data_IF_421033979101
#
_entry.id   IF_421033979101
#
_cell.length_a   1.000
_cell.length_b   1.000
_cell.length_c   1.000
_cell.angle_alpha   90.00
_cell.angle_beta   90.00
_cell.angle_gamma   90.00
#
_symmetry.space_group_name_H-M   'P 1'
#
loop_
_entity.id
_entity.type
_entity.pdbx_description
1 polymer ?
#
# COMPACT_ATOMS: atom_id res chain seq x y z
N UNK A 1 21.23 -41.52 41.36
CA UNK A 1 21.59 -39.80 41.28
C UNK A 1 22.47 -39.30 40.02
N UNK A 2 21.38 -39.01 39.04
CA UNK A 2 22.29 -38.55 37.53
C UNK A 2 21.65 -37.54 37.42
N UNK A 3 22.45 -36.36 37.16
CA UNK A 3 21.17 -34.92 36.99
C UNK A 3 21.57 -34.54 35.30
N UNK A 4 20.61 -34.61 35.04
CA UNK A 4 20.61 -33.63 33.15
C UNK A 4 19.80 -32.19 33.57
N UNK A 5 20.53 -31.23 33.25
CA UNK A 5 20.05 -29.71 33.56
C UNK A 5 19.62 -29.90 31.94
N UNK A 6 18.57 -29.88 31.54
CA UNK A 6 18.23 -29.24 30.16
C UNK A 6 18.01 -27.81 29.86
N UNK A 7 18.78 -27.06 29.37
CA UNK A 7 19.09 -26.02 29.10
C UNK A 7 17.92 -25.85 27.68
N UNK A 8 17.35 -24.55 28.11
CA UNK A 8 16.00 -24.04 27.26
C UNK A 8 16.95 -23.18 25.79
N UNK A 9 16.64 -23.52 24.81
CA UNK A 9 16.92 -22.97 23.82
C UNK A 9 16.13 -21.55 23.91
N UNK A 10 17.49 -20.34 23.59
CA UNK A 10 17.48 -19.20 23.31
C UNK A 10 16.91 -18.84 22.28
N UNK A 11 15.71 -18.27 22.10
CA UNK A 11 15.48 -17.34 20.21
C UNK A 11 16.66 -16.86 19.65
N UNK A 12 17.02 -17.46 18.43
CA UNK A 12 17.81 -16.91 17.40
C UNK A 12 17.85 -15.50 17.13
N UNK A 13 18.66 -14.47 16.64
CA UNK A 13 18.30 -13.25 16.36
C UNK A 13 17.87 -13.88 14.78
N UNK A 14 16.66 -13.24 14.10
CA UNK A 14 17.05 -12.89 12.80
C UNK A 14 18.26 -11.96 12.45
N UNK A 15 18.83 -13.31 11.26
CA UNK A 15 19.96 -12.64 10.23
C UNK A 15 19.68 -11.92 9.47
N UNK A 16 20.17 -10.95 9.53
CA UNK A 16 20.52 -10.12 8.32
C UNK A 16 20.88 -11.08 7.02
N UNK A 17 20.40 -10.71 6.15
CA UNK A 17 21.01 -10.86 4.50
C UNK A 17 20.54 -11.84 3.59
N UNK A 18 18.91 -11.68 3.49
CA UNK A 18 18.70 -11.98 2.00
C UNK A 18 17.42 -10.79 1.91
N UNK A 19 17.59 -9.99 0.85
CA UNK A 19 16.72 -8.83 0.39
C UNK A 19 15.73 -9.55 0.29
N UNK A 20 14.50 -9.63 0.84
CA UNK A 20 13.09 -10.43 0.32
C UNK A 20 12.23 -9.75 -1.06
N UNK A 21 12.39 -10.05 -1.88
CA UNK A 21 11.96 -9.22 -3.18
C UNK A 21 10.95 -9.28 -2.97
N UNK A 22 10.68 -7.22 -3.30
CA UNK A 22 9.58 -6.37 -2.89
C UNK A 22 8.66 -6.47 -3.83
N UNK A 23 7.90 -6.18 -3.64
CA UNK A 23 6.57 -6.11 -4.98
C UNK A 23 6.79 -4.44 -5.63
N UNK A 24 6.27 -4.92 -6.74
CA UNK A 24 6.64 -3.52 -7.45
C UNK A 24 5.62 -3.41 -8.30
N UNK A 25 4.88 -1.85 -8.51
CA UNK A 25 3.77 -1.69 -9.47
C UNK A 25 4.74 -0.88 -11.14
N UNK A 26 4.69 -1.58 -11.96
CA UNK A 26 6.02 -1.40 -13.15
C UNK A 26 4.97 -1.02 -13.89
N UNK A 27 3.47 -0.76 -14.01
CA UNK A 27 3.03 -0.04 -15.28
C UNK A 27 1.24 0.72 -15.07
N UNK A 28 1.19 1.37 -15.37
CA UNK A 28 -0.53 1.80 -15.33
C UNK A 28 -1.00 2.58 -16.45
N UNK A 29 -2.13 1.85 -17.36
CA UNK A 29 -2.67 2.65 -18.60
C UNK A 29 -3.89 3.52 -18.18
N UNK A 30 -4.67 4.54 -18.08
CA UNK A 30 -5.27 4.67 -18.04
C UNK A 30 -6.19 4.67 -19.31
N UNK A 31 -7.00 4.20 -19.96
CA UNK A 31 -8.14 4.54 -21.12
C UNK A 31 -9.12 5.55 -20.39
N UNK A 32 -9.68 5.61 -19.44
CA UNK A 32 -10.69 6.86 -19.16
C UNK A 32 -10.50 6.89 -17.09
N UNK A 33 -10.68 8.18 -16.78
CA UNK A 33 -10.52 8.63 -15.27
C UNK A 33 -10.43 10.15 -15.04
N UNK A 34 -11.83 10.17 -14.83
CA UNK A 34 -12.22 11.01 -14.61
C UNK A 34 -11.70 12.63 -15.85
N UNK A 35 -11.04 13.90 -15.74
CA UNK A 35 -10.54 14.21 -16.44
C UNK A 35 -8.98 14.35 -16.87
N UNK A 36 -8.20 13.10 -16.83
CA UNK A 36 -7.35 12.27 -17.29
C UNK A 36 -7.15 12.17 -18.80
N UNK A 37 -6.17 12.61 -19.41
CA UNK A 37 -6.24 12.07 -21.14
C UNK A 37 -6.30 10.64 -21.73
N UNK A 38 -7.33 9.88 -22.26
CA UNK A 38 -7.35 8.97 -22.45
C UNK A 38 -6.05 8.40 -22.99
N UNK A 39 -5.60 6.83 -22.82
CA UNK A 39 -5.08 6.29 -23.59
C UNK A 39 -3.08 6.56 -22.76
N UNK A 40 -3.71 7.35 -21.79
CA UNK A 40 -2.18 8.27 -20.53
C UNK A 40 -1.64 6.75 -20.03
N UNK A 41 -0.43 6.44 -20.60
CA UNK A 41 0.25 4.99 -20.10
C UNK A 41 1.72 5.70 -19.07
N UNK A 42 1.89 4.94 -17.76
CA UNK A 42 2.98 5.51 -16.68
C UNK A 42 3.99 4.10 -17.30
N UNK A 43 5.38 4.23 -16.68
CA UNK A 43 5.58 2.86 -16.50
C UNK A 43 6.73 3.61 -15.30
N UNK A 44 6.88 2.91 -14.26
CA UNK A 44 7.47 3.32 -13.28
C UNK A 44 8.58 2.42 -12.81
N UNK A 45 9.67 3.18 -12.31
CA UNK A 45 10.87 2.95 -11.87
C UNK A 45 10.68 1.89 -10.31
N UNK A 46 11.51 1.15 -10.21
CA UNK A 46 11.18 0.01 -8.86
C UNK A 46 12.08 1.21 -7.85
N UNK A 47 12.71 2.10 -7.81
CA UNK A 47 12.71 2.70 -6.44
C UNK A 47 12.29 3.85 -6.29
N UNK A 48 12.21 4.75 -6.89
CA UNK A 48 11.73 6.49 -6.99
C UNK A 48 11.24 6.57 -8.38
N UNK A 49 9.77 7.71 -7.83
CA UNK A 49 8.84 7.83 -8.84
C UNK A 49 8.70 9.96 -8.20
N UNK A 50 9.01 10.49 -8.85
CA UNK A 50 8.54 11.95 -8.28
C UNK A 50 7.87 12.79 -9.13
N UNK A 51 6.21 12.70 -8.59
CA UNK A 51 4.95 13.63 -9.37
C UNK A 51 5.39 14.86 -9.21
N UNK A 52 5.72 15.65 -10.54
CA UNK A 52 6.00 16.77 -10.67
C UNK A 52 4.84 17.37 -11.29
N UNK A 53 4.49 18.85 -11.15
CA UNK A 53 4.08 20.10 -12.15
C UNK A 53 3.21 20.90 -11.19
N UNK A 54 2.67 21.75 -11.65
CA UNK A 54 2.08 22.77 -10.92
C UNK A 54 0.33 22.24 -9.82
N UNK A 55 0.07 23.63 -9.21
CA UNK A 55 -0.88 22.97 -8.35
C UNK A 55 -2.59 23.03 -9.05
N UNK A 56 -3.65 22.19 -9.23
CA UNK A 56 -4.40 21.71 -10.02
C UNK A 56 -4.13 20.80 -11.34
N UNK A 57 -2.60 20.43 -11.97
CA UNK A 57 -2.06 19.26 -12.61
C UNK A 57 -2.33 18.02 -12.32
N UNK A 58 -3.54 17.53 -10.99
CA UNK A 58 -3.45 16.15 -11.03
C UNK A 58 -2.43 15.39 -9.94
N UNK A 59 -1.43 15.77 -9.44
CA UNK A 59 -0.39 15.45 -9.00
C UNK A 59 -0.74 14.44 -7.54
N UNK A 60 -2.18 14.99 -6.82
CA UNK A 60 -2.98 14.08 -5.61
C UNK A 60 -3.96 13.23 -6.10
N UNK A 61 -4.06 13.48 -7.35
CA UNK A 61 -4.96 12.62 -8.16
C UNK A 61 -4.78 11.82 -8.70
N UNK A 62 -3.18 11.56 -8.88
CA UNK A 62 -2.44 10.28 -9.19
C UNK A 62 -2.13 9.58 -8.30
N UNK A 63 -1.59 9.99 -7.09
CA UNK A 63 -1.19 9.33 -5.89
C UNK A 63 -2.30 8.88 -5.52
N UNK A 64 -3.47 9.35 -5.32
CA UNK A 64 -4.58 8.88 -4.80
C UNK A 64 -5.09 7.71 -5.97
N UNK A 65 -5.11 7.40 -7.18
CA UNK A 65 -5.01 6.17 -7.94
C UNK A 65 -3.93 5.63 -7.64
N UNK A 66 -2.78 5.97 -7.30
CA UNK A 66 -1.98 4.83 -7.02
C UNK A 66 -2.69 3.89 -5.60
N UNK A 67 -3.04 4.39 -4.82
CA UNK A 67 -3.29 3.74 -3.94
C UNK A 67 -3.73 3.11 -3.83
N UNK A 68 -5.35 3.52 -4.64
CA UNK A 68 -6.51 3.01 -5.06
C UNK A 68 -5.71 1.64 -5.87
N UNK A 69 -5.19 1.76 -6.71
CA UNK A 69 -4.55 0.52 -7.75
C UNK A 69 -3.44 -0.34 -6.56
N UNK A 70 -2.54 -0.16 -6.17
CA UNK A 70 -2.27 -1.15 -5.09
C UNK A 70 -3.22 -1.42 -3.84
N UNK A 71 -3.90 -1.00 -2.97
CA UNK A 71 -5.08 -1.69 -2.71
C UNK A 71 -6.11 -2.59 -3.70
N UNK A 72 -6.12 -2.83 -4.72
CA UNK A 72 -7.25 -2.88 -5.59
C UNK A 72 -8.85 -2.43 -4.98
N UNK A 73 -8.85 -1.32 -4.18
CA UNK A 73 -10.34 -0.69 -3.78
C UNK A 73 -10.27 0.27 -4.53
N UNK A 74 -11.76 0.45 -5.95
CA UNK A 74 -12.42 0.88 -5.95
C UNK A 74 -13.85 1.44 -5.71
N UNK A 75 -14.05 0.93 -4.53
CA UNK A 75 -15.43 1.42 -4.03
C UNK A 75 -15.93 2.33 -3.94
N UNK A 76 -14.93 4.16 -3.64
CA UNK A 76 -14.88 5.40 -3.83
C UNK A 76 -15.11 5.57 -5.44
N UNK A 77 -14.99 4.75 -6.86
CA UNK A 77 -15.41 5.00 -8.40
C UNK A 77 -16.50 4.18 -8.70
N UNK A 78 -17.21 3.85 -7.48
CA UNK A 78 -18.46 2.51 -7.88
C UNK A 78 -19.69 3.28 -8.68
N UNK A 79 -19.84 5.28 -8.44
CA UNK A 79 -20.08 5.94 -9.06
C UNK A 79 -20.18 6.52 -10.49
N UNK A 80 -18.98 6.43 -10.82
CA UNK A 80 -17.98 6.68 -11.82
C UNK A 80 -17.68 6.16 -12.94
N UNK A 81 -17.46 6.19 -13.53
CA UNK A 81 -16.84 5.45 -14.79
C UNK A 81 -15.20 5.50 -15.12
N UNK A 82 -14.95 4.29 -15.21
CA UNK A 82 -13.35 4.41 -15.50
C UNK A 82 -12.93 3.26 -16.10
N UNK A 83 -11.52 3.29 -16.37
CA UNK A 83 -11.11 1.73 -17.36
C UNK A 83 -9.58 2.05 -17.62
N UNK A 84 -9.00 1.03 -16.49
CA UNK A 84 -7.61 1.52 -16.11
C UNK A 84 -6.80 0.11 -16.32
N UNK A 85 -5.62 -0.28 -16.46
CA UNK A 85 -4.99 -1.77 -16.66
C UNK A 85 -3.21 -1.12 -15.92
N UNK A 86 -2.86 -2.14 -14.83
CA UNK A 86 -1.76 -2.40 -14.36
C UNK A 86 -1.36 -3.27 -14.14
N UNK A 87 -0.11 -3.07 -14.06
CA UNK A 87 0.71 -4.22 -13.68
C UNK A 87 2.22 -4.51 -12.45
N UNK A 88 1.48 -5.60 -11.99
CA UNK A 88 2.75 -5.93 -10.23
C UNK A 88 3.77 -6.78 -10.93
N UNK A 89 4.93 -6.54 -10.36
CA UNK A 89 5.68 -7.75 -9.98
C UNK A 89 5.90 -7.99 -9.04
N UNK A 90 6.24 -9.15 -8.42
CA UNK A 90 6.41 -10.08 -7.77
C UNK A 90 7.71 -11.28 -7.61
N UNK A 91 8.00 -11.64 -6.51
CA UNK A 91 9.09 -12.71 -6.32
C UNK A 91 7.99 -13.95 -7.36
N UNK A 92 8.42 -14.44 -8.48
CA UNK A 92 8.52 -15.63 -8.75
C UNK A 92 6.67 -15.41 -9.62
N UNK A 93 6.32 -14.37 -10.01
CA UNK A 93 4.87 -14.05 -10.48
C UNK A 93 4.94 -12.18 -11.24
N UNK A 94 3.70 -12.48 -12.17
CA UNK A 94 3.54 -10.77 -13.13
C UNK A 94 2.33 -11.07 -12.67
N UNK A 95 1.90 -9.96 -12.09
CA UNK A 95 -0.11 -9.91 -11.99
C UNK A 95 -0.25 -8.53 -12.74
N UNK A 96 -1.34 -8.81 -14.13
CA UNK A 96 -1.84 -8.22 -14.83
C UNK A 96 -3.09 -7.66 -14.17
N UNK A 97 -3.33 -6.52 -14.24
CA UNK A 97 -4.96 -6.53 -13.51
C UNK A 97 -5.99 -5.25 -14.73
N UNK A 98 -6.78 -5.50 -15.34
CA UNK A 98 -7.79 -4.81 -16.21
C UNK A 98 -9.26 -4.45 -15.06
N UNK A 99 -9.44 -3.27 -14.73
CA UNK A 99 -10.96 -3.17 -14.33
C UNK A 99 -11.14 -1.80 -15.21
N UNK A 100 -12.53 -2.15 -15.20
CA UNK A 100 -13.63 -0.96 -15.46
C UNK A 100 -14.81 -0.85 -14.85
N UNK A 101 -15.41 0.25 -14.74
CA UNK A 101 -16.75 0.80 -14.35
C UNK A 101 -17.20 1.52 -15.36
N UNK A 102 -18.42 1.03 -16.36
CA UNK A 102 -18.75 1.41 -17.97
C UNK A 102 -19.94 0.91 -18.22
N UNK A 103 -20.68 2.02 -19.19
CA UNK A 103 -22.30 1.40 -18.88
C UNK A 103 -21.99 -0.14 -20.02
N UNK A 104 -22.93 -0.69 -20.31
CA UNK A 104 -22.73 -1.55 -21.19
C UNK A 104 -23.24 -0.81 -22.74
N UNK A 105 -22.14 -1.03 -23.18
CA UNK A 105 -22.18 -0.98 -25.06
C UNK A 105 -23.14 -1.78 -25.66
N UNK A 106 -24.04 -1.32 -26.59
CA UNK A 106 -24.97 -1.90 -27.36
C UNK A 106 -24.06 -3.54 -27.89
N UNK A 107 -22.79 -3.34 -28.60
CA UNK A 107 -22.10 -4.18 -29.10
C UNK A 107 -21.65 -5.24 -28.08
N UNK A 108 -21.91 -5.33 -26.83
CA UNK A 108 -21.16 -6.52 -25.91
C UNK A 108 -22.59 -7.64 -24.97
N UNK A 109 -23.48 -7.84 -25.94
CA UNK A 109 -23.99 -8.87 -25.05
C UNK A 109 -23.72 -10.24 -26.10
N UNK A 110 -23.13 -11.01 -24.93
CA UNK A 110 -22.31 -12.35 -25.28
C UNK A 110 -23.71 -12.88 -25.66
N UNK A 111 -23.87 -13.83 -26.74
CA UNK A 111 -24.95 -15.17 -26.78
C UNK A 111 -25.12 -16.28 -25.73
N UNK A 112 -26.23 -15.87 -24.55
CA UNK A 112 -26.02 -16.46 -23.67
C UNK A 112 -26.40 -17.99 -24.53
N UNK A 113 -25.29 -19.18 -24.15
CA UNK A 113 -25.70 -20.68 -24.90
C UNK A 113 -25.53 -21.06 -23.55
N UNK A 114 -26.01 -20.60 -22.20
CA UNK A 114 -26.19 -21.30 -20.93
C UNK A 114 -27.30 -22.20 -20.98
N UNK A 115 -26.73 -23.82 -21.46
CA UNK A 115 -27.84 -24.86 -20.78
C UNK A 115 -28.62 -24.47 -19.48
N UNK A 116 -29.78 -24.74 -19.44
CA UNK A 116 -31.08 -25.10 -18.83
C UNK A 116 -30.67 -25.39 -17.41
N UNK A 117 -30.19 -25.32 -16.11
CA UNK A 117 -30.59 -25.92 -14.80
C UNK A 117 -31.85 -24.60 -13.86
N UNK A 118 -33.03 -25.05 -14.10
CA UNK A 118 -33.50 -24.31 -13.54
C UNK A 118 -34.01 -24.43 -11.97
N UNK A 119 -33.48 -23.58 -11.13
CA UNK A 119 -33.68 -22.56 -9.91
C UNK A 119 -33.70 -21.16 -10.05
N UNK A 120 -34.96 -21.00 -9.91
CA UNK A 120 -35.52 -19.04 -9.86
C UNK A 120 -33.91 -18.10 -9.18
N UNK A 121 -34.18 -17.47 -10.83
CA UNK A 121 -33.08 -16.28 -10.75
C UNK A 121 -33.70 -15.52 -9.07
N UNK A 122 -32.87 -15.03 -8.06
CA UNK A 122 -33.18 -13.88 -7.37
C UNK A 122 -32.43 -12.95 -8.03
N UNK A 123 -33.78 -11.74 -8.45
CA UNK A 123 -33.35 -10.72 -9.58
C UNK A 123 -32.07 -10.13 -8.81
N UNK A 124 -31.50 -10.08 -9.82
CA UNK A 124 -29.85 -8.74 -9.22
C UNK A 124 -30.73 -7.37 -8.69
N UNK A 125 -30.37 -6.64 -7.74
CA UNK A 125 -30.54 -5.68 -7.35
C UNK A 125 -29.91 -4.29 -8.82
N UNK A 126 -30.90 -3.94 -9.36
CA UNK A 126 -31.08 -3.15 -10.29
C UNK A 126 -29.83 -2.18 -10.07
N UNK A 127 -28.78 -1.86 -10.91
CA UNK A 127 -27.50 -0.84 -10.93
C UNK A 127 -28.34 0.18 -11.16
N UNK A 128 -28.37 1.28 -9.96
CA UNK A 128 -28.75 2.63 -10.04
C UNK A 128 -28.38 3.27 -10.71
N UNK A 129 -26.92 3.00 -11.24
CA UNK A 129 -26.27 3.77 -12.03
C UNK A 129 -26.32 3.86 -13.80
N UNK A 130 -26.95 2.46 -13.69
CA UNK A 130 -26.40 1.65 -15.35
C UNK A 130 -25.31 1.47 -15.38
N UNK A 131 -24.17 1.47 -14.84
CA UNK A 131 -22.96 0.90 -15.17
C UNK A 131 -22.69 -0.39 -14.46
N UNK A 132 -21.59 -1.54 -15.33
CA UNK A 132 -21.45 -2.51 -15.32
C UNK A 132 -19.82 -2.67 -14.64
N UNK A 133 -19.65 -3.21 -13.33
CA UNK A 133 -18.01 -3.53 -13.04
C UNK A 133 -17.88 -4.76 -13.64
N UNK A 134 -16.36 -4.02 -14.18
CA UNK A 134 -15.48 -5.67 -14.38
C UNK A 134 -14.33 -5.77 -14.21
N UNK A 135 -14.04 -6.71 -14.12
CA UNK A 135 -12.42 -7.01 -13.69
C UNK A 135 -11.98 -8.47 -14.42
N UNK A 136 -10.38 -8.28 -14.93
CA UNK A 136 -9.98 -9.61 -15.41
C UNK A 136 -8.30 -8.97 -14.84
N UNK A 137 -8.03 -10.55 -14.04
CA UNK A 137 -6.56 -10.54 -13.61
C UNK A 137 -5.92 -12.01 -14.14
N UNK A 138 -4.54 -11.69 -14.70
CA UNK A 138 -3.70 -12.23 -15.46
C UNK A 138 -2.67 -12.63 -14.54
N UNK A 139 -2.48 -13.63 -14.11
CA UNK A 139 -1.28 -13.79 -13.07
C UNK A 139 -0.28 -14.86 -13.79
N UNK A 140 0.56 -14.58 -14.18
CA UNK A 140 1.94 -15.08 -14.66
C UNK A 140 2.87 -16.07 -13.66
N UNK A 141 2.60 -16.96 -13.24
CA UNK A 141 3.88 -17.97 -12.42
C UNK A 141 5.13 -18.33 -12.92
N UNK A 142 6.75 -18.56 -12.70
CA UNK A 142 7.69 -18.44 -13.21
C UNK A 142 8.04 -19.81 -13.42
N UNK A 143 7.53 -20.61 -11.91
CA UNK A 143 7.94 -22.03 -11.54
C UNK A 143 7.07 -22.43 -10.68
N UNK A 144 6.05 -23.67 -11.06
CA UNK A 144 5.78 -23.91 -12.25
C UNK A 144 5.40 -22.67 -12.72
N UNK A 145 5.50 -22.86 -14.56
CA UNK A 145 5.11 -21.94 -15.11
C UNK A 145 4.06 -22.01 -15.92
N UNK A 146 2.69 -21.02 -15.16
CA UNK A 146 1.69 -21.18 -15.62
C UNK A 146 0.78 -19.94 -15.62
N UNK A 147 -0.07 -19.69 -16.13
CA UNK A 147 -1.05 -18.92 -16.50
C UNK A 147 -2.65 -19.27 -15.87
N UNK A 148 -2.60 -18.49 -15.10
CA UNK A 148 -3.85 -17.93 -14.05
C UNK A 148 -4.77 -17.05 -14.89
N UNK A 149 -5.90 -16.93 -15.44
CA UNK A 149 -6.81 -15.84 -15.84
C UNK A 149 -8.32 -15.94 -15.03
N UNK A 150 -8.27 -14.71 -14.16
CA UNK A 150 -9.44 -14.64 -13.69
C UNK A 150 -10.70 -13.93 -13.81
N UNK A 151 -11.74 -14.01 -14.01
CA UNK A 151 -12.27 -12.69 -14.49
C UNK A 151 -13.72 -12.64 -13.55
N UNK A 152 -14.11 -11.44 -13.14
CA UNK A 152 -15.61 -11.28 -12.29
C UNK A 152 -15.99 -10.05 -13.01
N UNK A 153 -17.50 -9.95 -13.02
CA UNK A 153 -18.73 -8.83 -13.34
C UNK A 153 -19.65 -8.64 -12.42
N UNK A 154 -20.77 -7.97 -12.43
CA UNK A 154 -21.88 -8.18 -11.37
C UNK A 154 -22.54 -9.48 -11.49
N UNK A 155 -22.38 -10.59 -12.48
CA UNK A 155 -23.04 -11.73 -12.82
C UNK A 155 -22.18 -12.49 -11.65
N UNK A 156 -21.06 -12.40 -11.52
CA UNK A 156 -20.30 -13.69 -10.69
C UNK A 156 -18.76 -13.60 -11.03
N UNK A 157 -18.24 -14.85 -10.91
CA UNK A 157 -17.01 -14.85 -10.93
C UNK A 157 -16.65 -16.50 -12.16
N UNK A 158 -15.78 -16.15 -12.96
CA UNK A 158 -14.96 -17.54 -13.44
C UNK A 158 -13.26 -17.36 -13.62
N UNK A 159 -13.02 -18.56 -13.67
CA UNK A 159 -11.40 -18.80 -13.82
C UNK A 159 -10.84 -19.82 -14.86
N UNK A 160 -9.61 -19.25 -15.75
CA UNK A 160 -9.34 -19.95 -16.64
C UNK A 160 -7.43 -20.81 -16.28
N UNK A 161 -6.88 -21.64 -16.32
CA UNK A 161 -5.80 -22.42 -16.38
C UNK A 161 -5.19 -22.87 -17.02
N UNK A 162 -4.14 -22.08 -18.04
CA UNK A 162 -3.77 -22.40 -19.04
C UNK A 162 -4.29 -22.39 -20.77
N UNK A 163 -5.74 -21.22 -20.17
CA UNK A 163 -7.06 -21.43 -21.17
C UNK A 163 -7.86 -22.35 -21.21
N UNK A 164 -7.74 -23.18 -20.35
CA UNK A 164 -8.72 -24.23 -19.75
C UNK A 164 -9.91 -24.02 -18.81
N UNK A 165 -11.42 -23.22 -19.11
CA UNK A 165 -12.29 -23.01 -18.16
C UNK A 165 -12.21 -23.86 -16.75
N UNK A 166 -11.74 -23.44 -16.21
CA UNK A 166 -11.89 -24.80 -14.14
C UNK A 166 -13.00 -24.65 -13.75
N UNK A 167 -13.87 -23.22 -13.69
CA UNK A 167 -14.42 -23.15 -12.76
C UNK A 167 -15.43 -21.75 -12.97
N UNK A 168 -16.72 -21.89 -12.37
CA UNK A 168 -17.37 -20.77 -12.21
C UNK A 168 -18.71 -20.36 -11.64
N UNK A 169 -18.75 -19.43 -10.94
CA UNK A 169 -20.13 -19.42 -9.78
C UNK A 169 -20.70 -17.94 -9.87
N UNK A 170 -21.84 -18.29 -9.99
CA UNK A 170 -23.13 -16.82 -9.70
C UNK A 170 -22.52 -16.72 -8.04
N UNK A 171 -22.76 -15.23 -8.53
CA UNK A 171 -22.64 -14.25 -6.88
C UNK A 171 -22.69 -12.93 -7.10
N UNK A 172 -23.40 -12.38 -6.17
CA UNK A 172 -23.85 -10.83 -6.02
C UNK A 172 -23.46 -9.94 -5.08
N UNK A 173 -22.30 -9.39 -5.37
CA UNK A 173 -21.28 -8.34 -4.81
C UNK A 173 -21.07 -7.17 -5.12
N UNK A 174 -20.31 -5.79 -4.26
CA UNK A 174 -19.92 -5.46 -5.04
C UNK A 174 -18.43 -5.77 -5.84
N UNK A 175 -18.44 -5.68 -6.95
CA UNK A 175 -16.87 -5.74 -7.56
C UNK A 175 -15.37 -4.40 -7.17
N UNK A 176 -16.06 -3.43 -6.86
CA UNK A 176 -15.11 -2.68 -6.75
C UNK A 176 -14.75 -2.18 -5.11
N UNK A 177 -15.27 -3.51 -3.95
CA UNK A 177 -14.68 -3.17 -2.83
C UNK A 177 -13.93 -4.06 -2.66
N UNK A 178 -12.22 -3.88 -2.64
CA UNK A 178 -11.24 -4.75 -2.69
C UNK A 178 -11.71 -6.46 -3.48
N UNK A 179 -12.22 -6.66 -4.20
CA UNK A 179 -12.91 -7.91 -4.47
C UNK A 179 -11.66 -8.49 -5.14
N UNK A 180 -10.91 -8.18 -5.79
CA UNK A 180 -9.78 -8.26 -6.78
C UNK A 180 -9.23 -9.69 -5.50
N UNK A 181 -8.83 -9.43 -4.19
CA UNK A 181 -8.03 -9.95 -3.34
C UNK A 181 -9.17 -11.19 -2.76
N UNK A 182 -10.06 -11.33 -2.32
CA UNK A 182 -11.20 -12.09 -2.17
C UNK A 182 -11.74 -12.77 -3.17
N UNK A 183 -11.75 -12.91 -4.58
CA UNK A 183 -11.72 -13.60 -5.69
C UNK A 183 -9.95 -14.63 -5.52
N UNK A 184 -9.40 -13.78 -5.75
CA UNK A 184 -7.99 -14.34 -5.67
C UNK A 184 -7.89 -15.17 -4.46
N UNK A 185 -8.01 -14.92 -3.10
CA UNK A 185 -7.84 -15.92 -2.10
C UNK A 185 -9.49 -17.26 -1.91
N UNK A 186 -10.29 -17.08 -2.59
CA UNK A 186 -11.24 -18.03 -3.28
C UNK A 186 -10.77 -18.78 -4.02
N UNK A 187 -9.78 -18.46 -5.04
CA UNK A 187 -9.70 -19.51 -5.95
C UNK A 187 -8.49 -20.19 -5.28
N UNK A 188 -7.20 -19.56 -5.01
CA UNK A 188 -6.23 -20.04 -3.68
C UNK A 188 -6.73 -21.27 -3.22
N UNK A 189 -8.00 -20.98 -2.58
CA UNK A 189 -8.28 -22.58 -1.66
C UNK A 189 -8.55 -23.92 -2.55
N UNK A 190 -8.44 -23.75 -4.21
CA UNK A 190 -8.88 -24.67 -5.15
C UNK A 190 -7.73 -25.14 -5.28
N UNK A 191 -6.39 -24.33 -5.89
CA UNK A 191 -5.39 -24.30 -6.38
C UNK A 191 -4.37 -25.72 -5.32
N UNK A 192 -3.61 -26.29 -5.46
CA UNK A 192 -2.12 -26.54 -5.67
C UNK A 192 -1.92 -26.38 -4.14
N UNK A 193 -1.37 -26.80 -3.77
CA UNK A 193 -0.67 -26.23 -1.97
C UNK A 193 0.40 -25.51 -2.15
N UNK A 194 1.03 -25.53 -3.49
CA UNK A 194 2.77 -24.46 -3.52
C UNK A 194 1.95 -22.67 -4.19
N UNK A 195 0.96 -22.70 -5.24
CA UNK A 195 0.48 -21.75 -5.75
C UNK A 195 -0.11 -20.83 -4.32
N UNK A 196 -1.08 -21.90 -3.71
CA UNK A 196 -1.73 -21.00 -2.62
C UNK A 196 -1.18 -20.52 -1.74
N UNK A 197 0.01 -21.22 -1.11
CA UNK A 197 1.19 -20.41 -0.04
C UNK A 197 1.69 -19.35 -0.88
N UNK A 198 2.12 -19.05 -2.29
CA UNK A 198 2.18 -17.99 -2.56
C UNK A 198 1.09 -16.68 -3.30
N UNK A 199 0.09 -17.36 -3.35
CA UNK A 199 -1.23 -16.36 -3.28
C UNK A 199 -1.51 -15.87 -1.72
N UNK A 200 -0.75 -16.54 -0.84
CA UNK A 200 -1.44 -15.75 0.66
C UNK A 200 -0.38 -14.82 1.36
N UNK A 201 0.86 -15.56 0.88
CA UNK A 201 1.61 -14.19 0.80
C UNK A 201 1.21 -12.91 0.02
N UNK A 202 1.15 -13.34 -1.18
CA UNK A 202 0.93 -12.18 -2.34
C UNK A 202 -0.66 -11.43 -1.55
N UNK A 203 -1.54 -12.44 -1.36
CA UNK A 203 -2.80 -11.84 -0.07
C UNK A 203 -2.78 -10.64 0.76
N UNK A 204 -1.35 -11.21 1.99
CA UNK A 204 -1.28 -10.87 3.08
C UNK A 204 -0.33 -9.24 2.49
N UNK A 205 0.41 -8.99 1.27
CA UNK A 205 1.14 -7.83 1.20
C UNK A 205 0.51 -7.07 0.86
N UNK A 206 -0.86 -7.60 -0.06
CA UNK A 206 -1.69 -6.61 -0.65
C UNK A 206 -3.02 -6.16 0.15
N UNK A 207 -3.69 -7.36 0.59
CA UNK A 207 -5.37 -7.21 1.09
C UNK A 207 -5.14 -6.20 2.70
N UNK A 208 -3.86 -7.14 3.47
CA UNK A 208 -4.14 -6.65 4.38
C UNK A 208 -2.97 -5.09 4.60
N UNK A 209 -2.40 -4.62 3.97
CA UNK A 209 -1.22 -4.01 4.02
C UNK A 209 -0.84 -2.76 2.77
N UNK A 210 -1.88 -2.47 1.98
CA UNK A 210 -1.87 -1.92 1.30
C UNK A 210 -1.50 -0.26 1.28
N UNK A 211 -0.56 0.12 0.56
CA UNK A 211 -0.26 1.67 1.02
C UNK A 211 -1.12 2.79 0.86
N UNK A 212 -1.14 3.49 2.14
CA UNK A 212 -2.27 4.56 1.77
C UNK A 212 -1.75 5.57 1.61
N UNK A 213 -2.33 7.16 0.97
CA UNK A 213 -1.30 7.98 0.68
C UNK A 213 -1.58 8.84 2.32
N UNK A 214 0.22 9.23 2.14
CA UNK A 214 0.51 9.58 3.17
C UNK A 214 0.55 11.51 3.21
N UNK A 215 -0.27 12.18 3.57
CA UNK A 215 -0.12 13.62 3.03
C UNK A 215 0.30 14.91 4.24
N UNK A 216 -0.37 15.92 3.94
CA UNK A 216 0.37 16.63 4.80
C UNK A 216 -0.65 16.89 6.16
N UNK A 217 -1.59 16.57 6.15
CA UNK A 217 -2.55 16.48 7.19
C UNK A 217 -1.96 15.84 8.34
N UNK A 218 -2.39 15.95 9.34
CA UNK A 218 -2.43 14.89 10.49
C UNK A 218 -3.44 13.56 10.42
N UNK A 219 -3.96 13.13 9.42
CA UNK A 219 -5.22 12.33 9.13
C UNK A 219 -4.26 10.73 9.74
N UNK A 220 -2.94 10.59 9.75
CA UNK A 220 -2.37 9.35 9.86
C UNK A 220 -2.12 9.16 11.33
N UNK A 221 -1.51 10.26 12.12
CA UNK A 221 -1.67 10.56 13.43
C UNK A 221 -2.80 10.15 13.98
N UNK A 222 -3.86 11.03 13.56
CA UNK A 222 -5.50 10.64 14.13
C UNK A 222 -5.96 9.60 14.22
N UNK A 223 -5.22 8.64 12.56
CA UNK A 223 -5.96 7.25 12.49
C UNK A 223 -5.30 6.08 13.57
N UNK A 224 -3.67 6.61 13.83
CA UNK A 224 -3.04 5.85 14.77
C UNK A 224 -3.90 5.63 15.82
N UNK A 225 -4.07 6.40 16.65
CA UNK A 225 -4.59 6.78 17.74
C UNK A 225 -6.33 5.92 18.03
N UNK A 226 -7.34 6.16 16.85
CA UNK A 226 -8.06 5.50 16.87
C UNK A 226 -7.81 3.70 16.21
N UNK A 227 -6.69 3.07 15.70
CA UNK A 227 -6.75 2.21 15.04
C UNK A 227 -7.22 1.05 16.32
N UNK A 228 -7.40 -0.32 15.90
CA UNK A 228 -8.10 -1.05 16.80
C UNK A 228 -7.50 -2.38 15.87
N UNK A 229 -7.51 -3.30 16.32
CA UNK A 229 -6.91 -5.03 16.37
C UNK A 229 -7.68 -5.26 17.08
N UNK A 230 -8.26 -6.61 16.27
CA UNK A 230 -9.18 -7.47 17.08
C UNK A 230 -7.87 -9.02 16.50
N UNK A 231 -7.79 -9.87 17.59
CA UNK A 231 -7.21 -11.27 17.41
C UNK A 231 -8.08 -12.51 18.30
N UNK A 232 -8.58 -13.35 17.32
CA UNK A 232 -9.09 -14.97 17.59
C UNK A 232 -7.54 -15.63 17.99
N UNK A 233 -8.33 -16.65 19.34
CA UNK A 233 -7.06 -17.42 20.03
C UNK A 233 -8.16 -18.62 19.75
N UNK A 234 -7.27 -20.00 18.72
CA UNK A 234 -7.56 -21.24 18.56
C UNK A 234 -7.07 -22.21 19.27
N UNK A 235 -7.20 -22.33 20.86
CA UNK A 235 -5.84 -23.37 21.27
C UNK A 235 -4.32 -22.46 21.10
N UNK A 236 -3.11 -23.11 19.71
CA UNK A 236 -2.44 -22.23 20.28
C UNK A 236 -2.21 -21.28 19.08
N UNK A 237 -3.19 -21.55 17.99
CA UNK A 237 -3.54 -20.45 16.61
C UNK A 237 -4.19 -19.30 16.64
N UNK A 238 -3.04 -17.86 16.45
CA UNK A 238 -3.49 -16.51 16.59
C UNK A 238 -4.16 -16.33 14.89
N UNK A 239 -5.89 -16.19 14.88
CA UNK A 239 -6.40 -15.13 13.69
C UNK A 239 -6.64 -13.62 13.98
N UNK A 240 -5.74 -12.90 13.17
CA UNK A 240 -5.53 -11.41 12.98
C UNK A 240 -7.35 -11.17 13.10
N UNK A 241 -8.00 -10.40 13.50
CA UNK A 241 -9.50 -10.15 12.59
C UNK A 241 -9.19 -8.80 12.23
N UNK A 242 -9.64 -8.40 10.74
CA UNK A 242 -9.71 -7.24 10.54
C UNK A 242 -8.71 -7.28 9.72
N UNK A 243 -8.53 -5.66 8.97
CA UNK A 243 -7.55 -4.96 8.15
C UNK A 243 -6.15 -4.51 9.16
N UNK A 244 -5.06 -4.87 8.74
CA UNK A 244 -3.82 -4.61 9.87
C UNK A 244 -3.05 -3.09 9.51
N UNK A 245 -3.99 -2.27 10.34
CA UNK A 245 -2.64 -0.89 10.24
C UNK A 245 -2.36 -1.07 11.52
N UNK A 246 -1.09 -2.25 11.47
CA UNK A 246 -0.42 -2.12 12.14
C UNK A 246 1.54 -2.57 12.41
N UNK A 247 2.11 -1.78 13.07
CA UNK A 247 4.05 -2.51 12.50
C UNK A 247 3.97 -3.79 12.66
N UNK A 248 4.93 -4.20 11.83
CA UNK A 248 4.88 -5.61 11.34
C UNK A 248 4.75 -6.94 12.75
N UNK A 249 5.95 -6.26 13.50
CA UNK A 249 6.76 -6.67 15.17
C UNK A 249 5.32 -6.59 15.93
N UNK A 250 4.24 -5.62 15.86
CA UNK A 250 3.62 -5.52 17.05
C UNK A 250 2.38 -6.82 17.27
N UNK A 251 1.80 -7.12 16.27
CA UNK A 251 1.04 -8.54 16.53
C UNK A 251 1.38 -9.36 16.96
N UNK A 252 2.88 -9.84 16.60
CA UNK A 252 3.91 -11.03 17.71
C UNK A 252 3.98 -10.46 18.87
N UNK A 253 4.02 -9.51 19.17
CA UNK A 253 4.54 -8.86 20.71
C UNK A 253 3.14 -9.09 21.48
N UNK A 254 1.73 -8.63 20.38
CA UNK A 254 0.69 -8.75 21.08
C UNK A 254 0.53 -10.03 21.58
N UNK A 255 0.54 -10.92 20.42
CA UNK A 255 0.20 -12.67 21.16
C UNK A 255 1.28 -12.81 22.31
N UNK A 256 2.75 -12.89 21.64
CA UNK A 256 3.02 -13.20 23.29
C UNK A 256 3.17 -12.91 24.61
N UNK A 257 2.17 -11.51 24.85
CA UNK A 257 2.34 -10.44 25.76
C UNK A 257 0.37 -11.17 26.35
N UNK A 258 -0.49 -11.58 25.47
CA UNK A 258 -1.76 -11.41 25.86
C UNK A 258 -2.32 -11.68 27.19
N UNK A 259 -1.28 -13.03 27.81
CA UNK A 259 -1.63 -12.96 29.36
C UNK A 259 -1.76 -11.82 30.01
N UNK A 260 -0.19 -10.90 29.99
CA UNK A 260 -0.14 -9.72 30.34
C UNK A 260 -0.55 -8.55 30.42
N UNK A 261 -1.45 -8.45 28.76
CA UNK A 261 -2.63 -7.83 28.64
C UNK A 261 -3.70 -7.79 29.27
N UNK A 262 -4.34 -9.01 29.66
CA UNK A 262 -5.33 -9.48 30.22
C UNK A 262 -5.29 -9.32 31.45
N UNK A 263 -4.29 -9.48 31.90
CA UNK A 263 -4.23 -8.70 33.53
C UNK A 263 -4.11 -7.58 34.15
N UNK A 264 -3.13 -6.47 33.12
CA UNK A 264 -2.76 -5.61 33.33
C UNK A 264 -3.89 -4.46 32.74
N UNK A 265 -4.68 -4.45 31.85
CA UNK A 265 -5.65 -3.87 30.84
C UNK A 265 -5.14 -3.23 29.53
N UNK A 266 -4.10 -3.37 29.75
CA UNK A 266 -2.91 -3.17 28.35
C UNK A 266 -1.66 -3.27 28.51
N UNK A 267 -0.96 -2.95 27.66
CA UNK A 267 0.40 -3.32 27.22
C UNK A 267 1.52 -2.25 27.16
N UNK A 268 2.88 -2.26 27.38
CA UNK A 268 3.83 -1.15 27.19
C UNK A 268 4.65 -1.87 26.72
N UNK A 269 5.09 -0.31 25.58
CA UNK A 269 6.37 -0.64 24.85
C UNK A 269 7.45 0.08 25.33
N UNK A 270 9.01 -0.16 25.21
CA UNK A 270 9.43 1.02 25.18
C UNK A 270 10.24 1.09 23.88
N UNK A 271 10.50 2.17 23.57
CA UNK A 271 11.79 2.91 22.17
C UNK A 271 12.67 1.28 21.99
N UNK A 272 13.82 1.17 22.91
CA UNK A 272 14.95 0.26 23.36
C UNK A 272 13.86 -1.25 22.92
N UNK A 273 12.76 -1.59 23.04
CA UNK A 273 12.29 -3.23 22.77
C UNK A 273 12.77 -3.51 20.86
N UNK A 274 12.28 -2.84 20.26
CA UNK A 274 12.42 -3.29 18.64
C UNK A 274 13.38 -2.24 17.94
N UNK A 275 15.20 -3.03 17.56
CA UNK A 275 15.97 -2.32 17.01
C UNK A 275 15.06 -1.43 15.80
N UNK A 276 15.22 -0.20 15.85
CA UNK A 276 15.04 0.21 14.74
C UNK A 276 13.43 0.29 14.16
N UNK A 277 12.69 0.06 14.99
CA UNK A 277 11.43 -0.14 15.01
C UNK A 277 10.84 1.76 14.90
N UNK A 278 9.85 2.08 14.54
CA UNK A 278 9.67 3.51 14.40
C UNK A 278 9.74 4.39 15.65
N UNK A 279 9.65 3.98 16.86
CA UNK A 279 9.53 4.55 18.27
C UNK A 279 11.06 4.62 18.65
N UNK A 280 11.85 3.98 18.18
CA UNK A 280 13.16 3.65 18.14
C UNK A 280 13.48 4.74 17.33
N UNK A 281 13.42 5.12 15.86
CA UNK A 281 13.89 5.84 15.29
C UNK A 281 13.09 7.55 15.28
N UNK A 282 12.05 7.74 16.25
CA UNK A 282 11.15 8.84 16.50
C UNK A 282 12.27 9.36 17.82
N UNK A 283 12.69 8.45 18.47
CA UNK A 283 13.29 8.86 19.97
C UNK A 283 14.35 9.48 19.67
N UNK A 284 15.44 8.83 18.58
CA UNK A 284 16.61 9.26 18.24
C UNK A 284 16.65 10.49 17.00
N UNK A 285 15.42 10.40 16.60
CA UNK A 285 15.27 12.01 15.52
C UNK A 285 14.73 12.90 15.87
N UNK A 286 13.64 13.08 17.03
CA UNK A 286 13.15 14.19 17.65
C UNK A 286 14.29 14.63 18.68
N UNK A 287 15.31 13.61 19.36
CA UNK A 287 16.41 14.12 20.23
C UNK A 287 15.46 14.02 21.34
N UNK A 288 14.44 12.86 21.76
CA UNK A 288 13.81 12.38 23.08
C UNK A 288 14.97 11.44 23.84
N UNK A 289 14.90 11.40 24.93
CA UNK A 289 16.16 10.00 25.88
C UNK A 289 15.30 9.08 25.85
N UNK A 290 14.22 9.14 25.72
CA UNK A 290 13.01 7.81 25.60
C UNK A 290 11.87 7.48 25.54
N UNK A 291 11.08 7.01 24.62
CA UNK A 291 9.61 6.99 24.31
C UNK A 291 8.70 5.50 24.67
N UNK A 292 7.87 5.43 25.05
CA UNK A 292 6.89 4.39 25.07
C UNK A 292 5.63 4.41 24.85
N UNK A 293 5.52 3.54 23.79
CA UNK A 293 3.97 3.24 23.15
C UNK A 293 3.28 2.62 24.03
N UNK A 294 1.92 2.76 24.76
CA UNK A 294 0.74 2.11 25.14
C UNK A 294 -0.09 1.89 23.73
N UNK A 295 -0.68 0.29 24.40
CA UNK A 295 -1.85 -0.44 23.86
C UNK A 295 -2.69 -0.75 25.36
N UNK A 296 -4.13 -0.15 25.28
CA UNK A 296 -4.72 -0.81 25.82
C UNK A 296 -5.62 -2.07 25.34
N UNK A 297 -6.34 -3.21 26.15
CA UNK A 297 -7.23 -3.74 26.05
C UNK A 297 -8.75 -3.46 25.93
N UNK A 298 -9.22 -3.20 25.07
CA UNK A 298 -10.55 -2.88 24.85
C UNK A 298 -11.62 -3.71 25.25
N UNK A 299 -11.46 -5.31 25.00
CA UNK A 299 -12.41 -6.14 24.87
C UNK A 299 -11.74 -7.58 25.13
N UNK A 300 -11.81 -8.40 26.02
CA UNK A 300 -12.31 -9.95 26.18
C UNK A 300 -13.50 -10.37 26.04
N UNK A 301 -13.13 -12.12 25.37
CA UNK A 301 -14.20 -12.62 25.32
C UNK A 301 -13.42 -14.33 25.24
N UNK A 302 -13.55 -14.91 26.37
CA UNK A 302 -13.41 -16.69 26.62
C UNK A 302 -14.28 -17.54 25.82
N UNK A 303 -13.93 -18.32 24.81
CA UNK A 303 -14.80 -19.12 24.54
C UNK A 303 -14.01 -20.90 24.89
N UNK A 304 -15.07 -21.89 24.71
CA UNK A 304 -14.58 -23.58 24.77
C UNK A 304 -13.11 -23.68 25.08
N UNK A 305 -12.86 -22.86 23.53
CA UNK A 305 -11.82 -23.53 22.60
C UNK A 305 -11.04 -22.41 22.58
N UNK A 306 -10.81 -21.35 23.15
CA UNK A 306 -10.12 -20.73 22.93
C UNK A 306 -10.66 -19.11 23.31
N UNK A 307 -10.65 -17.72 22.64
CA UNK A 307 -11.00 -16.43 22.80
C UNK A 307 -10.49 -15.57 22.19
N UNK A 308 -11.64 -14.15 22.10
CA UNK A 308 -11.35 -12.97 21.28
C UNK A 308 -10.67 -11.78 22.06
N UNK A 309 -9.36 -11.21 21.57
CA UNK A 309 -8.95 -10.23 21.97
C UNK A 309 -8.94 -8.70 21.19
N UNK A 310 -9.59 -7.69 21.97
CA UNK A 310 -9.25 -6.81 21.03
C UNK A 310 -8.26 -5.54 22.07
N UNK A 311 -7.85 -5.32 20.98
CA UNK A 311 -6.81 -3.65 21.51
C UNK A 311 -6.93 -2.76 20.40
N UNK A 312 -6.60 -1.08 21.29
CA UNK A 312 -6.57 -0.09 20.66
C UNK A 312 -6.08 0.68 21.51
N UNK A 313 -6.57 2.28 21.44
CA UNK A 313 -6.32 3.48 21.85
C UNK A 313 -4.58 3.61 22.03
N UNK A 314 -4.19 3.65 21.04
CA UNK A 314 -2.67 3.98 20.65
C UNK A 314 -2.19 5.21 21.82
N UNK A 315 -1.46 5.28 22.56
CA UNK A 315 -0.98 5.93 23.39
C UNK A 315 0.71 6.53 23.49
N UNK A 316 1.03 7.62 22.94
CA UNK A 316 2.75 7.61 23.28
C UNK A 316 3.27 8.69 24.24
N UNK A 317 4.03 8.17 24.96
CA UNK A 317 4.61 9.26 26.00
C UNK A 317 6.35 9.45 25.73
N UNK A 318 7.14 10.39 25.92
CA UNK A 318 7.92 10.88 25.59
C UNK A 318 9.18 11.22 26.46
N UNK A 319 10.11 11.50 26.72
CA UNK A 319 11.31 11.95 28.14
C UNK A 319 12.12 13.09 27.13
N UNK A 320 12.35 14.17 28.26
CA UNK A 320 12.98 14.89 27.46
C UNK A 320 14.49 14.59 27.67
N UNK A 321 15.73 15.27 27.49
CA UNK A 321 16.94 15.72 28.23
C UNK A 321 16.93 16.08 29.69
N UNK A 322 15.72 16.83 29.38
CA UNK A 322 15.62 17.83 31.05
C UNK A 322 14.82 16.52 32.40
N UNK A 323 14.40 15.40 31.51
CA UNK A 323 13.42 14.58 32.19
C UNK A 323 11.99 14.77 32.47
N UNK A 324 11.66 15.68 31.79
CA UNK A 324 10.16 16.29 31.74
C UNK A 324 9.44 15.21 30.94
N UNK A 325 8.61 14.92 31.07
CA UNK A 325 7.84 13.64 30.67
C UNK A 325 6.83 14.41 29.40
N UNK A 326 6.69 14.14 28.30
CA UNK A 326 5.36 14.57 27.25
C UNK A 326 4.42 13.61 26.72
N UNK A 327 2.98 13.74 26.91
CA UNK A 327 2.31 12.99 26.13
C UNK A 327 2.29 13.45 24.72
N UNK A 328 1.75 13.06 23.94
CA UNK A 328 1.61 12.92 22.27
C UNK A 328 0.79 14.02 22.09
N UNK A 329 -0.42 14.54 23.04
CA UNK A 329 -0.95 15.58 22.54
C UNK A 329 0.15 17.22 22.42
N UNK A 330 1.17 17.26 23.67
CA UNK A 330 2.07 18.15 23.92
C UNK A 330 3.10 18.06 22.45
N UNK A 331 2.84 16.78 21.66
CA UNK A 331 3.83 17.02 20.25
C UNK A 331 3.33 18.12 19.26
N UNK A 332 4.52 19.07 19.34
CA UNK A 332 4.25 19.95 17.65
C UNK A 332 4.02 18.84 16.62
N UNK A 333 3.41 20.17 15.41
CA UNK A 333 3.13 19.89 14.14
C UNK A 333 4.22 18.61 13.78
N UNK A 334 5.38 19.02 13.36
CA UNK A 334 6.30 18.04 12.97
C UNK A 334 6.98 17.08 13.23
N UNK A 335 6.81 16.79 14.79
CA UNK A 335 6.94 15.59 15.78
C UNK A 335 6.01 15.05 15.73
N UNK A 336 4.80 15.07 15.06
CA UNK A 336 3.38 14.34 15.29
C UNK A 336 3.58 13.66 14.00
N UNK A 337 4.03 14.66 12.64
CA UNK A 337 4.40 14.38 11.27
C UNK A 337 5.33 13.11 11.47
N UNK A 338 6.84 13.42 11.84
CA UNK A 338 7.74 12.44 11.83
C UNK A 338 7.20 11.18 12.63
N UNK A 339 6.53 11.24 13.27
CA UNK A 339 6.53 10.32 14.07
C UNK A 339 5.35 9.53 13.55
N UNK A 340 4.26 9.91 12.59
CA UNK A 340 3.33 9.20 11.92
C UNK A 340 3.96 8.64 10.47
N UNK A 341 4.99 9.67 10.25
CA UNK A 341 5.25 9.06 8.93
C UNK A 341 6.32 7.82 9.32
N UNK A 342 7.15 7.57 10.17
CA UNK A 342 7.99 6.26 10.55
C UNK A 342 7.17 5.33 11.26
N UNK A 343 6.02 5.62 11.31
CA UNK A 343 5.19 4.28 11.86
C UNK A 343 4.36 3.87 10.73
N UNK A 344 3.97 5.34 9.68
CA UNK A 344 3.59 4.42 8.44
C UNK A 344 4.71 3.31 7.56
N UNK A 345 6.13 4.05 7.53
CA UNK A 345 6.95 3.10 7.13
C UNK A 345 7.21 1.72 7.76
N UNK A 346 6.96 1.44 8.93
CA UNK A 346 7.14 0.49 9.83
C UNK A 346 6.00 -0.44 9.32
N UNK A 347 4.49 0.06 8.19
CA UNK A 347 3.66 -0.41 7.81
C UNK A 347 3.42 -1.13 6.65
N UNK A 348 4.11 -0.05 5.72
CA UNK A 348 4.28 -0.45 4.23
C UNK A 348 5.47 -1.09 3.78
N UNK A 349 5.59 -2.18 3.91
CA UNK A 349 6.30 -3.08 3.00
C UNK A 349 7.70 -2.63 2.01
N UNK A 350 6.48 -2.64 0.63
CA UNK A 350 6.96 -2.57 -0.60
C UNK A 350 7.07 -1.03 -1.16
N UNK A 351 6.03 -0.09 -0.57
CA UNK A 351 5.82 1.12 -1.61
C UNK A 351 5.68 2.02 -0.31
N UNK A 352 5.85 3.31 -0.57
CA UNK A 352 5.66 4.64 -0.30
C UNK A 352 5.13 5.64 -1.05
N UNK A 353 3.90 5.90 -0.76
CA UNK A 353 3.01 7.22 -1.41
C UNK A 353 2.93 8.43 -0.75
N UNK A 354 3.72 9.57 -0.77
CA UNK A 354 3.88 10.53 0.43
C UNK A 354 3.79 11.89 -0.80
N UNK A 355 2.47 12.59 -0.09
CA UNK A 355 2.70 14.15 -0.69
C UNK A 355 2.53 15.03 0.17
N UNK A 356 3.48 15.84 -0.09
CA UNK A 356 4.26 17.12 0.78
C UNK A 356 4.67 16.56 1.97
N UNK A 357 5.74 15.74 1.61
CA UNK A 357 6.35 15.16 3.15
C UNK A 357 7.41 15.79 3.52
N UNK A 358 7.83 16.94 3.26
CA UNK A 358 8.55 17.86 4.12
C UNK A 358 7.83 18.61 4.87
N UNK A 359 6.68 19.15 4.72
CA UNK A 359 5.82 20.18 5.27
C UNK A 359 5.57 20.43 6.41
N UNK A 360 6.65 21.02 7.42
CA UNK A 360 6.42 20.88 8.44
C UNK A 360 7.59 20.41 9.55
N UNK A 361 8.25 19.76 8.40
CA UNK A 361 10.38 19.06 8.81
C UNK A 361 10.83 20.14 8.50
N UNK A 362 11.49 20.00 9.62
CA UNK A 362 12.97 20.31 9.84
C UNK A 362 13.57 19.29 8.73
N UNK A 363 14.78 20.39 7.45
CA UNK A 363 15.33 19.53 6.41
C UNK A 363 16.54 18.40 7.10
N UNK A 364 16.90 18.46 8.08
CA UNK A 364 17.61 17.18 9.03
C UNK A 364 16.43 15.71 8.87
N UNK A 365 15.57 16.58 8.88
CA UNK A 365 14.02 15.38 8.96
C UNK A 365 14.06 14.67 7.99
N UNK A 366 13.66 15.49 6.76
CA UNK A 366 13.23 15.03 5.88
C UNK A 366 14.52 14.32 5.03
N UNK A 367 15.34 15.12 5.16
CA UNK A 367 16.62 13.84 4.89
C UNK A 367 16.83 12.39 5.27
N UNK A 368 16.04 12.03 6.78
CA UNK A 368 16.10 11.06 7.40
C UNK A 368 15.27 10.30 6.94
N UNK A 369 14.20 10.96 6.53
CA UNK A 369 12.73 10.31 6.26
C UNK A 369 12.87 9.71 4.85
N UNK A 370 13.48 10.43 3.83
CA UNK A 370 14.09 10.19 2.76
C UNK A 370 14.95 8.79 2.35
N UNK A 371 15.84 8.86 3.30
CA UNK A 371 16.86 7.49 3.51
C UNK A 371 15.89 6.94 4.56
N UNK A 372 15.22 6.73 4.88
CA UNK A 372 13.88 5.62 5.74
C UNK A 372 13.50 5.21 4.69
N UNK A 373 13.24 5.75 3.15
CA UNK A 373 12.39 5.09 1.91
C UNK A 373 12.91 3.61 1.79
N UNK A 374 14.08 3.76 2.14
CA UNK A 374 14.69 2.17 1.91
C UNK A 374 14.59 1.39 0.51
N UNK A 375 14.70 0.05 0.25
CA UNK A 375 14.27 -0.10 -0.99
C UNK A 375 12.93 -0.55 -1.41
N UNK A 376 11.95 0.39 -0.48
CA UNK A 376 10.36 0.96 -1.41
C UNK A 376 10.48 1.66 -2.58
N UNK A 377 9.30 0.97 -3.36
CA UNK A 377 9.30 1.93 -4.43
C UNK A 377 8.21 3.37 -3.89
N UNK A 378 9.01 4.34 -4.47
CA UNK A 378 8.67 5.49 -3.38
C UNK A 378 7.44 6.31 -4.71
N UNK A 379 6.55 7.05 -4.12
CA UNK A 379 5.64 7.74 -5.10
C UNK A 379 5.42 9.18 -4.05
N UNK A 380 6.36 10.04 -4.89
CA UNK A 380 6.54 11.76 -4.16
C UNK A 380 5.82 12.91 -4.70
N UNK A 381 5.25 13.46 -4.00
CA UNK A 381 5.28 14.68 -4.36
C UNK A 381 5.72 16.30 -3.58
N UNK A 382 6.19 17.30 -3.91
CA UNK A 382 6.34 18.20 -3.24
C UNK A 382 6.37 19.55 -3.64
N UNK A 383 5.74 20.68 -3.25
CA UNK A 383 5.78 21.90 -3.96
C UNK A 383 7.48 22.39 -2.89
N UNK A 384 7.88 21.85 -1.91
CA UNK A 384 9.07 22.39 -0.98
C UNK A 384 10.23 21.54 -2.33
N UNK A 385 11.12 22.54 -2.40
CA UNK A 385 12.55 22.00 -2.74
C UNK A 385 12.93 21.16 -2.27
N UNK A 386 13.08 21.04 -1.62
CA UNK A 386 13.90 20.07 -0.40
C UNK A 386 14.06 18.53 -0.43
N UNK A 387 13.29 18.56 -0.48
CA UNK A 387 12.72 16.28 -1.13
C UNK A 387 13.78 16.25 -2.31
N UNK A 388 13.67 16.90 -3.26
CA UNK A 388 14.78 16.66 -4.09
C UNK A 388 15.88 16.80 -4.34
N UNK A 389 16.62 17.84 -3.51
CA UNK A 389 18.30 17.90 -2.92
C UNK A 389 18.76 16.37 -2.17
N UNK A 390 18.15 16.04 -1.94
CA UNK A 390 18.46 14.23 -1.47
C UNK A 390 17.93 13.32 -1.82
N UNK A 391 17.42 13.47 -3.52
CA UNK A 391 17.28 12.15 -4.38
C UNK A 391 18.69 12.20 -5.23
N UNK A 392 18.73 10.90 -5.13
CA UNK A 392 19.74 10.37 -6.13
C UNK A 392 19.38 10.18 -7.54
N UNK A 393 20.27 10.36 -8.19
CA UNK A 393 19.83 10.01 -9.86
C UNK A 393 21.27 9.46 -10.29
N UNK A 394 20.90 8.37 -10.81
CA UNK A 394 21.90 7.43 -11.32
C UNK A 394 21.90 7.37 -13.11
N UNK A 395 21.55 7.30 -13.43
CA UNK A 395 21.74 8.28 -15.29
C UNK A 395 20.31 8.50 -15.85
N UNK A 396 20.20 8.80 -17.24
CA UNK A 396 19.31 9.98 -18.08
C UNK A 396 18.14 8.77 -18.14
N UNK A 397 17.79 7.28 -18.34
CA UNK A 397 16.95 6.50 -18.30
C UNK A 397 16.21 6.68 -16.76
N UNK A 398 16.99 6.69 -15.93
CA UNK A 398 16.20 6.55 -14.54
C UNK A 398 16.26 8.22 -14.27
N UNK A 399 16.13 9.01 -14.43
CA UNK A 399 15.54 10.47 -14.54
C UNK A 399 14.10 10.00 -15.58
N UNK A 400 14.28 9.66 -16.91
CA UNK A 400 12.83 9.65 -17.42
C UNK A 400 11.76 8.76 -17.02
N UNK A 401 12.09 7.31 -16.08
CA UNK A 401 11.63 6.73 -15.62
C UNK A 401 11.61 6.99 -14.24
N UNK A 402 11.52 7.97 -13.56
CA UNK A 402 11.58 8.42 -11.94
C UNK A 402 10.96 9.55 -12.19
N UNK A 403 10.63 10.24 -13.11
CA UNK A 403 9.94 11.64 -13.09
C UNK A 403 8.40 11.34 -14.30
N UNK A 404 7.30 12.02 -13.30
CA UNK A 404 6.29 12.11 -13.95
C UNK A 404 5.82 13.28 -13.78
N UNK A 405 5.38 14.01 -14.94
CA UNK A 405 4.86 15.59 -14.90
C UNK A 405 3.83 15.50 -15.39
N UNK A 406 2.56 15.95 -14.92
CA UNK A 406 1.47 16.73 -14.07
C UNK A 406 1.52 18.04 -14.76
N UNK A 407 0.60 18.07 -16.05
CA UNK A 407 0.43 19.32 -16.38
C UNK A 407 -1.23 19.04 -16.89
N UNK A 408 -1.90 20.38 -17.45
CA UNK A 408 -3.36 20.55 -17.75
C UNK A 408 -2.42 21.03 -19.29
N UNK A 409 -3.34 20.68 -20.08
CA UNK A 409 -3.42 20.86 -21.59
C UNK A 409 -5.09 21.25 -22.56
N UNK A 410 -5.42 22.25 -22.86
CA UNK A 410 -6.58 22.08 -23.60
C UNK A 410 -6.67 21.14 -24.53
N UNK A 411 -7.14 19.87 -25.21
CA UNK A 411 -7.53 19.39 -26.02
C UNK A 411 -8.97 19.63 -26.78
N UNK A 412 -9.08 19.64 -27.76
CA UNK A 412 -10.91 20.14 -28.62
C UNK A 412 -11.64 20.32 -27.46
N UNK A 413 -11.02 21.46 -26.96
CA UNK A 413 -11.91 22.79 -26.32
C UNK A 413 -11.97 21.96 -24.83
N UNK A 414 -12.15 21.37 -24.31
CA UNK A 414 -11.79 20.54 -23.37
C UNK A 414 -10.05 20.44 -22.36
N UNK A 415 -10.81 21.10 -21.34
CA UNK A 415 -8.93 21.02 -20.09
C UNK A 415 -9.07 19.19 -19.61
N UNK A 416 -7.69 19.17 -19.99
CA UNK A 416 -7.64 18.00 -19.66
C UNK A 416 -6.13 17.49 -18.80
N UNK A 417 -5.99 16.81 -17.73
CA UNK A 417 -5.00 16.45 -16.81
C UNK A 417 -4.00 15.36 -18.17
N UNK A 418 -2.51 15.76 -18.47
CA UNK A 418 -2.21 14.89 -19.11
C UNK A 418 -0.70 14.90 -18.02
N UNK A 419 -0.79 13.19 -17.61
CA UNK A 419 0.45 12.36 -16.90
C UNK A 419 1.20 11.78 -18.23
N UNK A 420 2.69 12.29 -17.98
CA UNK A 420 3.94 11.68 -18.87
C UNK A 420 5.09 11.66 -18.34
N UNK A 421 6.01 10.85 -18.89
CA UNK A 421 7.27 11.42 -18.01
C UNK A 421 7.85 12.02 -19.62
N UNK A 422 8.85 12.66 -19.10
CA UNK A 422 9.49 13.70 -19.48
C UNK A 422 10.38 12.99 -20.89
N UNK A 423 10.54 13.61 -21.81
CA UNK A 423 11.48 13.70 -23.10
C UNK A 423 12.86 12.82 -23.04
N UNK A 424 13.07 11.78 -23.71
CA UNK A 424 14.20 11.11 -23.65
C UNK A 424 15.64 12.59 -23.86
N UNK A 425 15.41 13.45 -24.62
CA UNK A 425 16.17 14.34 -24.83
C UNK A 425 16.29 15.60 -23.71
N UNK A 426 15.12 15.39 -22.86
CA UNK A 426 14.96 16.52 -21.85
C UNK A 426 15.64 15.52 -20.52
N UNK A 427 14.94 14.76 -20.71
CA UNK A 427 15.86 13.73 -19.36
C UNK A 427 17.34 13.50 -19.45
N UNK A 428 17.92 13.40 -20.68
CA UNK A 428 19.29 13.29 -20.86
C UNK A 428 19.82 14.87 -20.39
N UNK A 429 19.31 16.10 -21.33
CA UNK A 429 20.02 17.38 -20.70
C UNK A 429 19.37 17.65 -19.06
N UNK A 430 18.57 17.42 -17.98
CA UNK A 430 18.64 17.27 -17.01
C UNK A 430 19.59 16.65 -16.32
N UNK A 431 20.27 15.05 -16.35
CA UNK A 431 20.91 14.65 -16.20
C UNK A 431 22.16 14.95 -16.11
N UNK A 432 22.40 15.01 -16.95
CA UNK A 432 24.22 15.90 -17.63
C UNK A 432 24.08 17.00 -16.79
N UNK A 433 23.08 18.06 -16.63
CA UNK A 433 23.22 18.92 -16.04
C UNK A 433 23.33 18.96 -13.85
N UNK A 434 23.09 17.62 -13.54
CA UNK A 434 22.77 16.98 -12.31
C UNK A 434 23.55 16.65 -12.07
N UNK A 435 24.78 16.13 -13.28
CA UNK A 435 25.81 15.00 -12.71
C UNK A 435 27.38 16.49 -12.89
N UNK A 436 27.01 17.81 -13.22
CA UNK A 436 27.55 19.12 -12.94
C UNK A 436 27.75 19.38 -11.35
N UNK A 437 27.12 19.19 -10.44
CA UNK A 437 26.97 19.62 -9.25
C UNK A 437 26.35 20.65 -8.90
N UNK A 438 26.24 21.74 -9.97
CA UNK A 438 26.40 23.59 -9.83
C UNK A 438 25.11 23.79 -9.85
N UNK A 439 24.14 23.24 -9.84
CA UNK A 439 22.67 23.48 -9.85
C UNK A 439 21.62 22.74 -8.73
N UNK A 440 21.28 22.81 -8.18
CA UNK A 440 19.97 21.95 -6.92
C UNK A 440 18.87 21.86 -8.22
N UNK A 441 18.82 20.31 -7.53
CA UNK A 441 17.41 19.56 -8.43
C UNK A 441 16.54 20.32 -8.58
N UNK A 442 15.92 21.27 -7.88
CA UNK A 442 14.64 22.04 -7.97
C UNK A 442 14.73 22.96 -8.39
N UNK A 443 15.88 23.48 -9.14
CA UNK A 443 15.99 24.32 -9.96
C UNK A 443 16.29 23.97 -11.17
N UNK A 444 16.96 22.86 -11.40
CA UNK A 444 16.89 22.18 -12.84
C UNK A 444 15.74 21.78 -13.32
N UNK A 445 14.38 21.01 -12.58
CA UNK A 445 13.61 20.56 -12.82
C UNK A 445 12.34 21.71 -13.36
N UNK A 446 12.58 23.14 -12.73
CA UNK A 446 11.84 24.68 -12.52
C UNK A 446 12.39 24.71 -14.38
N UNK A 447 13.42 24.88 -14.41
CA UNK A 447 14.66 25.25 -15.94
C UNK A 447 13.98 24.83 -17.19
N UNK A 448 13.64 23.37 -16.65
CA UNK A 448 13.48 22.40 -18.00
C UNK A 448 11.72 22.17 -17.74
N UNK A 449 11.27 23.68 -16.98
CA UNK A 449 9.48 23.15 -17.02
C UNK A 449 9.21 21.97 -16.37
N UNK A 450 9.30 21.58 -15.69
CA UNK A 450 8.89 19.97 -15.07
C UNK A 450 8.44 20.37 -13.55
N UNK A 451 8.70 21.24 -12.88
CA UNK A 451 8.06 21.83 -11.96
C UNK A 451 8.25 22.94 -11.58
#
# INVERSE_FOLDING_TARGET
MNGFTQSRPSPSPATLGVEEPAMKLTQLKIHGYRDVAPGTELVFSPSLNLVLGENGSGRTQLLELLSRVLASDFSGLIHEEFSLEYALTFPGMELHVRVHNARPSAASRPSAAHGTSALLPLRPPESETGLEPFMELRLQLDAPSSLLVMRADAEGVSWEVEGQPTWSQTMHWSLLDRTVWVVLFMTAQRLEPDIKERLKELLRRTFLLAPTRFDESLGTFQQMGTTQYGMEMHGDEVFPLGLMALPRWLPGLLRERAEQASAAGFLEFRHDEVEQGFLARFVSLAGFTSGRFRVELLQRRSYEDGGRLEFGRFGFRFTRRDGVELSQEQLGYGHKRLLSFLYYLDLNDDFVIADELANGLHPRLVEACLRGLGTRQSFLTSQNPLPFEHVPLGSAEEVRTSLIHCETALREGREWKVWAHPAAETATRLFGAYQRGDTPLGTLLRTHGLW
#
